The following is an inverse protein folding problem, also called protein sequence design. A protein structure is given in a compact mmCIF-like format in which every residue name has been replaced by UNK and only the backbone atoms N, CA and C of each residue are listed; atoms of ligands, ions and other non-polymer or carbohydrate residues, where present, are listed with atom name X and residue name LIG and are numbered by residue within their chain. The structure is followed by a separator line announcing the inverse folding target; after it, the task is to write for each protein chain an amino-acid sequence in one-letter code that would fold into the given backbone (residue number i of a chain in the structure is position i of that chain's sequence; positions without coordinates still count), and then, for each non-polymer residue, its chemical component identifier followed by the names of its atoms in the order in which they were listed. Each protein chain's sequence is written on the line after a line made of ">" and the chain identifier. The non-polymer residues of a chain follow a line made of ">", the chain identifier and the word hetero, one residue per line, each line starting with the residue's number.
data_IF_687483942616
#
_entry.id   IF_687483942616
#
_cell.length_a   1.000
_cell.length_b   1.000
_cell.length_c   1.000
_cell.angle_alpha   90.00
_cell.angle_beta   90.00
_cell.angle_gamma   90.00
#
_symmetry.space_group_name_H-M   'P 1'
#
loop_
_entity.id
_entity.type
_entity.pdbx_description
1 polymer ?
#
# COMPACT_ATOMS: atom_id res chain seq x y z
N UNK A 1 -27.10 8.38 33.78
CA UNK A 1 -26.41 7.69 32.61
C UNK A 1 -26.77 6.90 32.30
N UNK A 2 -27.96 6.04 31.23
CA UNK A 2 -28.48 5.24 31.20
C UNK A 2 -29.19 5.60 29.92
N UNK A 3 -28.26 5.48 28.54
CA UNK A 3 -29.23 5.36 27.24
C UNK A 3 -27.76 5.24 25.85
N UNK A 4 -27.27 3.98 26.08
CA UNK A 4 -25.88 4.52 25.29
C UNK A 4 -25.57 3.00 23.85
N UNK A 5 -26.83 2.25 24.35
CA UNK A 5 -27.33 0.54 23.16
C UNK A 5 -28.60 0.34 23.01
N UNK A 6 -28.88 1.44 22.06
CA UNK A 6 -29.82 1.34 21.38
C UNK A 6 -29.69 0.49 20.07
N UNK A 7 -29.92 -0.63 20.28
CA UNK A 7 -29.32 -0.94 18.92
C UNK A 7 -30.15 -1.34 17.59
N UNK A 8 -29.97 -0.73 17.09
CA UNK A 8 -30.57 -0.53 15.49
C UNK A 8 -30.50 -1.51 14.67
N UNK A 9 -31.64 -2.14 14.17
CA UNK A 9 -31.44 -3.14 13.27
C UNK A 9 -30.99 -2.38 11.69
N UNK A 10 -30.01 -3.87 11.78
CA UNK A 10 -29.03 -3.33 10.40
C UNK A 10 -30.21 -3.97 9.26
N UNK A 11 -30.65 -2.55 8.79
CA UNK A 11 -30.73 -2.62 7.36
C UNK A 11 -29.90 -2.15 6.11
N UNK A 12 -29.60 -3.49 5.80
CA UNK A 12 -28.71 -3.85 4.68
C UNK A 12 -29.03 -3.05 3.74
N UNK A 13 -28.56 -2.40 2.41
CA UNK A 13 -28.93 -1.59 1.24
C UNK A 13 -29.62 -2.77 0.60
N UNK A 14 -30.52 -3.17 -0.62
CA UNK A 14 -30.78 -3.93 -1.08
C UNK A 14 -29.41 -3.92 -2.57
N UNK A 15 -28.75 -3.73 -2.48
CA UNK A 15 -27.37 -3.89 -3.83
C UNK A 15 -26.75 -4.41 -3.04
N UNK A 16 -26.44 -4.72 -1.36
CA UNK A 16 -25.69 -5.64 -1.00
C UNK A 16 -26.02 -7.12 -1.02
N UNK A 17 -27.81 -6.97 -1.00
CA UNK A 17 -28.28 -8.25 -1.04
C UNK A 17 -28.38 -9.43 -2.03
N UNK A 18 -28.22 -8.27 -3.20
CA UNK A 18 -28.26 -8.87 -4.88
C UNK A 18 -26.93 -10.00 -5.43
N UNK A 19 -26.27 -9.30 -4.40
CA UNK A 19 -24.53 -9.86 -5.10
C UNK A 19 -24.10 -11.01 -4.37
N UNK A 20 -24.29 -11.56 -3.12
CA UNK A 20 -24.20 -12.46 -2.31
C UNK A 20 -25.27 -13.55 -1.88
N UNK A 21 -25.68 -14.71 -2.31
CA UNK A 21 -26.75 -15.52 -2.45
C UNK A 21 -26.67 -15.67 -0.74
N UNK A 22 -25.42 -15.76 0.02
CA UNK A 22 -25.61 -16.29 1.18
C UNK A 22 -25.92 -15.26 1.97
N UNK A 23 -25.93 -14.15 1.68
CA UNK A 23 -26.90 -12.81 2.37
C UNK A 23 -28.12 -12.81 2.34
N UNK A 24 -28.88 -13.08 1.44
CA UNK A 24 -30.51 -13.23 1.28
C UNK A 24 -30.88 -13.82 2.04
N UNK A 25 -30.45 -14.68 2.82
CA UNK A 25 -31.15 -16.02 4.33
C UNK A 25 -31.00 -15.37 5.31
N UNK A 26 -30.42 -13.75 5.69
CA UNK A 26 -30.50 -13.56 6.70
C UNK A 26 -31.73 -12.77 7.08
N UNK A 27 -32.88 -11.85 5.86
CA UNK A 27 -33.62 -11.64 5.70
C UNK A 27 -34.85 -12.30 6.73
N UNK A 28 -34.89 -13.56 6.58
CA UNK A 28 -35.90 -14.74 7.38
C UNK A 28 -35.48 -14.87 8.87
N UNK A 29 -34.72 -14.20 9.38
CA UNK A 29 -34.46 -13.87 10.73
C UNK A 29 -35.31 -12.80 11.50
N UNK A 30 -36.03 -12.45 10.56
CA UNK A 30 -36.72 -11.18 11.50
C UNK A 30 -38.18 -11.39 11.81
N UNK A 31 -38.83 -12.27 12.04
CA UNK A 31 -40.40 -12.53 12.34
C UNK A 31 -39.94 -13.15 13.88
N UNK A 32 -39.23 -13.48 14.82
CA UNK A 32 -39.19 -14.08 16.29
C UNK A 32 -39.97 -12.30 16.99
N UNK A 33 -40.82 -12.58 17.57
CA UNK A 33 -41.25 -11.70 18.77
C UNK A 33 -39.77 -11.50 19.77
N UNK A 34 -39.53 -10.40 20.05
CA UNK A 34 -38.78 -9.75 21.17
C UNK A 34 -39.02 -10.62 22.26
N UNK A 35 -38.48 -11.42 23.16
CA UNK A 35 -38.96 -11.66 24.70
C UNK A 35 -39.13 -10.82 25.18
N UNK A 36 -40.17 -10.74 25.81
CA UNK A 36 -40.44 -9.94 26.90
C UNK A 36 -39.33 -10.37 28.17
N UNK A 37 -39.31 -8.82 29.04
CA UNK A 37 -38.34 -9.24 30.22
C UNK A 37 -38.84 -10.81 31.24
N UNK A 38 -39.92 -11.17 31.18
CA UNK A 38 -40.34 -12.67 31.43
C UNK A 38 -39.68 -13.38 31.31
N UNK A 39 -39.59 -13.77 29.83
CA UNK A 39 -38.65 -14.83 29.20
C UNK A 39 -37.00 -14.72 29.45
N UNK A 40 -36.81 -14.21 30.43
CA UNK A 40 -34.92 -13.96 30.32
C UNK A 40 -34.74 -15.23 31.31
N UNK A 41 -35.42 -16.18 32.47
CA UNK A 41 -35.45 -17.29 32.51
C UNK A 41 -35.28 -18.58 31.97
N UNK A 42 -35.61 -18.51 30.94
CA UNK A 42 -34.99 -19.73 29.66
C UNK A 42 -33.48 -20.01 30.12
N UNK A 43 -32.82 -21.10 31.25
CA UNK A 43 -31.35 -21.40 31.49
C UNK A 43 -31.06 -21.58 29.82
N UNK A 44 -30.29 -21.19 29.87
CA UNK A 44 -29.53 -21.06 28.35
C UNK A 44 -28.51 -22.33 28.05
N UNK A 45 -29.35 -23.43 27.62
CA UNK A 45 -28.94 -24.23 27.18
C UNK A 45 -27.53 -24.64 25.98
N UNK A 46 -26.11 -24.88 26.19
CA UNK A 46 -25.16 -25.35 24.99
C UNK A 46 -25.98 -26.29 24.15
N UNK A 47 -25.98 -25.80 22.96
CA UNK A 47 -26.65 -26.84 21.72
C UNK A 47 -25.23 -27.76 21.32
N UNK A 48 -24.31 -27.56 21.84
CA UNK A 48 -23.20 -28.25 22.12
C UNK A 48 -22.34 -28.82 23.32
N UNK A 49 -23.10 -29.90 24.08
CA UNK A 49 -22.56 -30.43 25.04
C UNK A 49 -21.33 -31.15 24.75
N UNK A 50 -20.20 -30.37 24.95
CA UNK A 50 -18.65 -31.31 24.54
C UNK A 50 -18.79 -32.08 26.09
N UNK A 51 -18.11 -33.19 25.64
CA UNK A 51 -17.58 -34.44 27.67
C UNK A 51 -17.02 -33.33 28.18
N UNK A 52 -17.81 -32.41 28.81
CA UNK A 52 -17.52 -31.90 30.27
C UNK A 52 -16.42 -32.16 31.45
N UNK A 53 -15.94 -33.75 31.33
CA UNK A 53 -15.18 -34.26 31.92
C UNK A 53 -13.45 -34.23 31.41
N UNK A 54 -13.75 -33.96 30.18
CA UNK A 54 -12.58 -33.81 29.22
C UNK A 54 -12.08 -32.28 29.22
N UNK A 55 -13.15 -31.28 29.32
CA UNK A 55 -12.67 -29.55 29.42
C UNK A 55 -12.15 -29.56 30.64
N UNK A 56 -12.63 -29.90 31.88
CA UNK A 56 -11.92 -29.80 33.19
C UNK A 56 -10.64 -30.41 33.68
N UNK A 57 -10.37 -31.38 32.76
CA UNK A 57 -8.84 -31.99 32.99
C UNK A 57 -8.20 -31.13 31.78
N UNK A 58 -8.83 -30.80 30.58
CA UNK A 58 -7.49 -29.93 29.74
C UNK A 58 -7.60 -28.45 30.62
N UNK A 59 -8.35 -28.04 31.33
CA UNK A 59 -8.16 -26.54 32.30
C UNK A 59 -7.44 -26.89 33.67
N UNK A 60 -7.01 -28.23 33.80
CA UNK A 60 -6.39 -28.71 34.48
C UNK A 60 -5.04 -28.43 34.62
N UNK A 61 -4.84 -29.48 32.52
CA UNK A 61 -3.57 -29.26 32.42
C UNK A 61 -2.78 -27.79 32.39
N UNK A 62 -3.84 -27.05 31.47
CA UNK A 62 -3.19 -25.63 31.19
C UNK A 62 -2.77 -24.73 32.28
N UNK A 63 -3.82 -25.15 33.64
CA UNK A 63 -3.18 -24.25 34.82
C UNK A 63 -1.79 -24.94 35.16
N UNK A 64 -0.74 -25.61 34.78
CA UNK A 64 0.02 -26.41 35.17
C UNK A 64 1.28 -25.86 34.39
N UNK A 65 0.97 -25.52 33.04
CA UNK A 65 1.80 -25.40 32.07
C UNK A 65 2.72 -23.68 32.57
N UNK A 66 3.61 -24.54 31.71
CA UNK A 66 4.81 -22.87 31.78
C UNK A 66 4.47 -22.21 30.61
N UNK A 67 5.06 -20.88 30.57
CA UNK A 67 5.03 -20.07 29.34
C UNK A 67 5.52 -20.54 28.11
N UNK A 68 6.58 -21.68 28.11
CA UNK A 68 7.37 -22.10 27.51
C UNK A 68 6.91 -23.51 27.08
N UNK A 69 5.88 -23.98 27.82
CA UNK A 69 5.05 -25.04 26.91
C UNK A 69 4.08 -24.83 26.30
N UNK A 70 3.69 -23.57 25.97
CA UNK A 70 2.38 -23.14 25.58
C UNK A 70 2.86 -22.17 24.41
N UNK A 71 1.99 -22.67 23.65
CA UNK A 71 2.19 -22.39 22.22
C UNK A 71 1.54 -20.50 21.80
N UNK A 72 2.71 -20.12 21.04
CA UNK A 72 2.16 -18.54 20.49
C UNK A 72 1.31 -18.48 20.22
N UNK A 73 0.32 -17.25 20.10
CA UNK A 73 -1.02 -17.03 18.60
C UNK A 73 -0.25 -17.62 17.28
N UNK A 74 0.64 -16.82 17.43
CA UNK A 74 1.07 -17.16 15.74
C UNK A 74 1.35 -18.50 15.47
N UNK A 75 1.68 -19.72 16.18
CA UNK A 75 2.08 -21.07 16.18
C UNK A 75 0.64 -21.80 16.00
N UNK A 76 -0.48 -21.44 16.67
CA UNK A 76 -2.24 -21.75 16.47
C UNK A 76 -2.55 -21.49 15.08
N UNK A 77 -1.97 -19.82 14.75
CA UNK A 77 -2.58 -19.50 13.65
C UNK A 77 -2.35 -20.54 12.21
N UNK A 78 -1.09 -21.00 12.29
CA UNK A 78 -0.64 -21.43 11.92
C UNK A 78 -1.17 -22.85 11.39
N UNK A 79 -1.71 -23.42 12.72
CA UNK A 79 -2.61 -24.86 12.48
C UNK A 79 -4.15 -24.23 12.75
N UNK A 80 -4.98 -24.03 11.93
CA UNK A 80 -5.84 -23.28 12.25
C UNK A 80 -7.20 -24.62 12.16
N UNK A 81 -6.87 -25.89 11.45
CA UNK A 81 -7.74 -26.90 12.05
C UNK A 81 -8.05 -27.36 13.78
N UNK A 82 -6.72 -27.68 13.99
CA UNK A 82 -6.47 -28.15 15.60
C UNK A 82 -5.78 -27.07 16.29
N UNK A 83 -5.43 -25.88 15.98
CA UNK A 83 -4.65 -25.28 17.03
C UNK A 83 -4.54 -25.50 18.33
N UNK A 84 -3.32 -26.62 18.03
CA UNK A 84 -2.59 -27.10 19.58
C UNK A 84 -2.42 -25.84 20.72
N UNK A 85 -2.53 -25.74 21.87
CA UNK A 85 -2.28 -25.11 23.35
C UNK A 85 -1.12 -25.34 23.31
N UNK A 86 -0.33 -26.66 23.49
CA UNK A 86 0.95 -26.99 23.67
C UNK A 86 1.79 -27.07 22.75
N UNK A 87 3.00 -26.96 23.06
CA UNK A 87 4.33 -26.86 22.27
C UNK A 87 4.29 -28.65 21.67
N UNK A 88 4.13 -29.35 22.36
CA UNK A 88 4.48 -31.09 22.47
C UNK A 88 3.53 -31.54 21.22
N UNK A 89 2.26 -30.83 21.26
CA UNK A 89 0.70 -31.15 19.69
C UNK A 89 1.07 -30.25 18.38
N UNK A 90 2.41 -29.38 18.35
CA UNK A 90 2.24 -28.71 16.92
C UNK A 90 3.34 -29.42 16.16
N UNK A 91 2.49 -29.66 15.21
CA UNK A 91 3.55 -30.36 13.75
C UNK A 91 4.25 -29.68 13.03
N UNK A 92 4.95 -30.37 12.28
CA UNK A 92 5.62 -29.43 11.04
C UNK A 92 4.52 -29.54 10.25
N UNK A 93 4.58 -28.22 9.86
CA UNK A 93 3.63 -27.16 8.73
C UNK A 93 4.05 -27.60 7.05
N UNK A 94 3.30 -28.10 6.26
CA UNK A 94 4.26 -28.13 5.25
C UNK A 94 4.63 -26.74 4.15
N UNK A 95 5.68 -26.41 3.84
CA UNK A 95 5.84 -25.60 2.84
C UNK A 95 4.93 -24.40 2.12
N UNK A 96 4.74 -23.48 2.22
CA UNK A 96 4.06 -22.33 1.82
C UNK A 96 4.50 -21.99 0.24
N UNK A 97 3.85 -23.13 -0.82
CA UNK A 97 4.35 -22.83 -2.39
C UNK A 97 4.35 -21.01 -2.80
N UNK A 98 4.71 -20.67 -3.37
CA UNK A 98 5.34 -19.46 -3.71
C UNK A 98 4.87 -19.05 -5.19
N UNK A 99 3.89 -18.06 -5.11
CA UNK A 99 3.67 -18.20 -7.01
C UNK A 99 4.78 -16.49 -7.58
N UNK A 100 4.78 -16.91 -8.49
CA UNK A 100 5.50 -15.76 -9.96
C UNK A 100 3.97 -14.84 -10.20
N UNK A 101 4.08 -13.59 -9.94
CA UNK A 101 3.21 -12.50 -10.52
C UNK A 101 2.98 -12.34 -11.72
N UNK A 102 2.39 -12.25 -12.80
CA UNK A 102 2.30 -11.34 -13.68
C UNK A 102 1.24 -10.29 -13.67
N UNK A 103 1.47 -9.44 -14.64
CA UNK A 103 0.76 -8.61 -14.64
C UNK A 103 0.07 -7.65 -15.69
N UNK A 104 -1.00 -7.37 -16.13
CA UNK A 104 -1.68 -6.87 -17.35
C UNK A 104 -2.52 -5.54 -16.96
N UNK A 105 -2.55 -4.91 -17.90
CA UNK A 105 -3.49 -3.63 -18.12
C UNK A 105 -4.77 -4.23 -17.99
N UNK A 106 -5.54 -3.73 -17.18
CA UNK A 106 -6.81 -3.59 -17.19
C UNK A 106 -7.61 -2.92 -17.80
N UNK A 107 -7.45 -2.09 -18.73
CA UNK A 107 -8.24 -1.37 -19.96
C UNK A 107 -7.96 -2.36 -21.34
N UNK A 108 -6.47 -2.44 -21.80
CA UNK A 108 -6.24 -3.62 -22.97
C UNK A 108 -5.88 -4.38 -23.05
N UNK A 109 -5.82 -5.42 -21.67
CA UNK A 109 -5.32 -6.91 -21.57
C UNK A 109 -3.51 -7.01 -21.87
N UNK A 110 -2.82 -6.21 -21.98
CA UNK A 110 -1.75 -6.30 -22.70
C UNK A 110 -0.69 -6.38 -21.34
N UNK A 111 0.29 -7.34 -21.68
CA UNK A 111 0.90 -7.83 -20.40
C UNK A 111 1.98 -7.29 -19.89
N UNK A 112 1.69 -6.89 -19.19
CA UNK A 112 3.01 -5.48 -18.66
C UNK A 112 4.60 -6.28 -17.84
N UNK A 113 3.90 -7.23 -17.44
CA UNK A 113 4.91 -8.01 -16.52
C UNK A 113 4.81 -9.30 -16.51
N UNK A 114 6.15 -10.26 -17.51
CA UNK A 114 5.90 -11.88 -17.23
C UNK A 114 7.41 -12.39 -16.63
N UNK A 115 6.65 -12.39 -15.48
CA UNK A 115 8.12 -13.65 -14.88
C UNK A 115 8.25 -14.79 -15.90
N UNK A 116 9.39 -15.65 -15.99
CA UNK A 116 9.94 -16.53 -16.62
C UNK A 116 9.86 -18.01 -15.77
N UNK A 117 8.97 -18.47 -16.14
CA UNK A 117 7.81 -19.82 -15.71
C UNK A 117 9.37 -20.68 -14.50
N UNK A 118 10.78 -21.08 -14.52
CA UNK A 118 11.79 -21.47 -14.35
C UNK A 118 11.57 -21.27 -12.81
N UNK A 119 11.83 -21.90 -11.70
CA UNK A 119 11.72 -21.21 -10.14
C UNK A 119 12.99 -20.37 -10.06
N UNK A 120 13.79 -21.13 -10.26
CA UNK A 120 15.44 -20.74 -10.01
C UNK A 120 15.60 -19.09 -10.99
N UNK A 121 14.66 -18.96 -11.85
CA UNK A 121 15.29 -17.96 -12.59
C UNK A 121 14.23 -16.27 -12.14
N UNK A 122 15.22 -15.48 -11.64
CA UNK A 122 14.74 -13.94 -11.55
C UNK A 122 14.67 -13.05 -13.10
N UNK A 123 14.50 -14.00 -13.95
CA UNK A 123 14.41 -13.34 -15.44
C UNK A 123 13.11 -13.11 -15.50
N UNK A 124 12.92 -12.03 -16.36
CA UNK A 124 11.40 -11.40 -16.91
C UNK A 124 11.45 -11.57 -18.24
N UNK A 125 10.39 -12.42 -18.96
CA UNK A 125 10.16 -12.68 -20.33
C UNK A 125 10.32 -11.58 -20.79
N UNK A 126 8.80 -10.49 -20.30
CA UNK A 126 8.14 -9.58 -21.10
C UNK A 126 8.40 -8.18 -19.37
N UNK A 127 8.78 -7.10 -19.54
CA UNK A 127 8.69 -6.11 -18.49
C UNK A 127 9.25 -4.80 -19.54
N UNK A 128 8.10 -4.03 -18.98
CA UNK A 128 7.61 -2.95 -19.55
C UNK A 128 7.30 -1.84 -18.21
N UNK A 129 8.92 -1.75 -17.51
CA UNK A 129 8.36 -0.19 -16.05
C UNK A 129 8.43 0.74 -16.22
N UNK A 130 7.29 1.79 -15.80
CA UNK A 130 7.54 2.93 -16.01
C UNK A 130 8.52 3.89 -16.00
N UNK A 131 9.79 3.04 -15.25
CA UNK A 131 10.97 3.49 -15.05
C UNK A 131 12.15 3.84 -16.56
N UNK A 132 11.60 2.97 -17.38
CA UNK A 132 12.17 3.02 -19.21
C UNK A 132 10.99 4.33 -19.96
N UNK A 133 9.85 4.44 -19.37
CA UNK A 133 9.09 5.24 -20.35
C UNK A 133 8.60 6.39 -19.67
N UNK A 134 9.30 6.74 -18.86
CA UNK A 134 8.32 8.01 -17.82
C UNK A 134 9.76 8.76 -17.38
N UNK A 135 9.78 10.03 -17.36
CA UNK A 135 11.00 10.99 -16.85
C UNK A 135 11.26 10.80 -15.58
N UNK A 136 12.20 10.25 -15.06
CA UNK A 136 12.51 10.44 -14.02
C UNK A 136 12.51 11.54 -13.25
N UNK A 137 12.46 11.82 -11.76
CA UNK A 137 12.31 13.35 -10.87
C UNK A 137 12.98 12.46 -9.89
N UNK A 138 13.71 12.99 -9.54
CA UNK A 138 14.52 13.35 -8.19
C UNK A 138 14.93 14.64 -7.64
N UNK A 139 15.08 14.60 -6.15
CA UNK A 139 15.60 15.85 -5.72
C UNK A 139 17.15 15.96 -6.06
N UNK A 140 18.16 16.85 -6.12
CA UNK A 140 19.25 16.58 -6.68
C UNK A 140 20.09 17.51 -5.26
N UNK A 141 21.18 17.24 -4.79
CA UNK A 141 21.97 17.85 -3.40
C UNK A 141 22.48 19.32 -4.42
N UNK A 142 22.18 20.21 -3.03
CA UNK A 142 22.55 19.99 -1.52
C UNK A 142 20.84 20.30 -1.38
N UNK A 143 20.17 18.87 -0.56
CA UNK A 143 19.29 19.28 0.42
C UNK A 143 18.97 20.40 1.25
N UNK A 144 18.09 20.95 1.48
CA UNK A 144 18.21 21.90 2.37
C UNK A 144 18.01 21.42 3.94
N UNK A 145 18.11 22.46 4.71
CA UNK A 145 18.60 22.36 5.98
C UNK A 145 17.32 21.76 6.98
N UNK A 146 16.84 20.54 7.12
CA UNK A 146 15.52 19.77 7.61
C UNK A 146 15.55 20.85 9.87
N UNK A 147 14.35 21.28 10.15
CA UNK A 147 13.24 21.65 9.65
C UNK A 147 13.14 23.01 8.82
N UNK A 148 12.35 22.55 7.74
CA UNK A 148 12.21 24.18 7.16
C UNK A 148 10.83 25.13 8.14
N UNK A 149 11.95 26.50 8.06
CA UNK A 149 11.08 26.70 9.14
C UNK A 149 9.90 27.82 8.41
N UNK A 150 9.24 28.06 9.03
CA UNK A 150 8.10 28.87 8.45
C UNK A 150 8.17 30.51 7.65
N UNK A 151 7.91 31.02 6.65
CA UNK A 151 8.48 32.25 6.38
C UNK A 151 9.74 32.00 5.62
N UNK A 152 10.51 31.17 5.33
CA UNK A 152 11.78 31.12 4.48
C UNK A 152 11.55 30.66 3.24
N UNK A 153 12.02 31.22 2.77
CA UNK A 153 12.35 30.63 1.16
C UNK A 153 13.46 29.60 1.46
N UNK A 154 12.88 28.41 0.29
CA UNK A 154 14.12 27.73 0.36
C UNK A 154 13.98 27.12 -1.33
N UNK A 155 15.65 26.40 -1.37
CA UNK A 155 15.40 26.59 -3.04
C UNK A 155 16.03 24.77 -3.15
N UNK A 156 14.70 24.22 -3.93
CA UNK A 156 14.67 22.85 -4.00
C UNK A 156 15.29 22.38 -5.33
N UNK A 157 16.61 22.16 -5.43
CA UNK A 157 16.95 21.46 -6.81
C UNK A 157 16.56 20.06 -7.90
N UNK A 158 15.41 20.25 -8.65
CA UNK A 158 14.48 19.15 -9.07
C UNK A 158 15.35 18.98 -10.05
N UNK A 159 16.11 17.03 -10.20
CA UNK A 159 16.71 16.72 -11.40
C UNK A 159 15.43 16.14 -11.96
N UNK A 160 15.58 16.00 -13.35
CA UNK A 160 14.56 15.54 -14.38
C UNK A 160 15.35 15.03 -15.42
N UNK A 161 15.20 13.38 -15.32
CA UNK A 161 16.01 12.58 -16.44
C UNK A 161 14.99 11.79 -17.61
N UNK A 162 15.33 12.11 -18.97
CA UNK A 162 14.96 11.54 -19.86
C UNK A 162 14.83 10.29 -20.22
N UNK A 163 14.67 8.76 -20.27
CA UNK A 163 14.82 7.27 -20.09
C UNK A 163 14.70 7.36 -21.64
N UNK A 164 13.78 7.98 -22.79
CA UNK A 164 13.53 7.67 -24.14
C UNK A 164 14.92 8.12 -24.76
N UNK A 165 14.73 7.26 -25.94
CA UNK A 165 16.32 7.41 -27.11
C UNK A 165 15.60 9.15 -28.32
N UNK A 166 14.34 9.49 -27.27
CA UNK A 166 13.64 10.24 -28.04
C UNK A 166 14.27 11.82 -27.32
N UNK A 167 13.84 12.84 -27.41
CA UNK A 167 13.99 14.31 -26.93
C UNK A 167 12.44 14.42 -26.20
N UNK A 168 12.47 14.84 -25.43
CA UNK A 168 11.41 15.41 -24.73
C UNK A 168 10.99 16.50 -24.24
N UNK A 169 9.91 17.59 -24.77
CA UNK A 169 9.87 18.49 -24.02
C UNK A 169 8.93 18.39 -22.57
N UNK A 170 9.94 18.88 -21.49
CA UNK A 170 9.10 18.92 -20.39
C UNK A 170 8.51 20.09 -19.99
N UNK A 171 7.06 20.19 -19.34
CA UNK A 171 6.56 21.20 -18.52
C UNK A 171 5.96 20.97 -17.18
N UNK A 172 6.67 21.90 -16.41
CA UNK A 172 6.12 21.71 -14.69
C UNK A 172 5.80 22.53 -14.53
N UNK A 173 4.74 22.30 -13.75
CA UNK A 173 3.78 23.15 -13.54
C UNK A 173 3.55 23.06 -11.80
N UNK A 174 3.46 24.25 -11.52
CA UNK A 174 2.47 24.19 -9.53
C UNK A 174 1.51 23.99 -9.64
N UNK A 175 1.04 22.48 -8.90
CA UNK A 175 -0.15 22.37 -8.82
C UNK A 175 -1.13 23.48 -8.07
N UNK A 176 -2.49 24.20 -8.82
CA UNK A 176 -2.61 24.73 -8.71
C UNK A 176 -4.19 24.20 -8.66
N UNK A 177 -5.10 23.76 -7.09
CA UNK A 177 -6.03 23.12 -7.28
C UNK A 177 -6.38 23.34 -6.20
N UNK A 178 -8.03 24.00 -6.24
CA UNK A 178 -8.95 24.22 -4.85
C UNK A 178 -9.68 23.45 -4.39
N UNK A 179 -8.78 22.43 -3.94
CA UNK A 179 -9.61 21.27 -3.14
C UNK A 179 -9.25 21.30 -1.71
N UNK A 180 -10.01 22.01 -0.74
CA UNK A 180 -9.67 22.71 0.85
C UNK A 180 -8.98 21.38 1.21
N UNK A 181 -8.75 20.00 0.65
CA UNK A 181 -8.33 18.90 1.69
C UNK A 181 -6.77 18.88 1.74
N UNK A 182 -6.29 19.50 0.79
CA UNK A 182 -4.46 19.62 0.41
C UNK A 182 -4.00 20.85 0.07
N UNK A 183 -4.42 21.83 0.81
CA UNK A 183 -3.74 22.59 0.88
C UNK A 183 -1.98 23.05 1.52
N UNK A 184 -1.79 21.97 0.90
CA UNK A 184 0.14 22.22 1.73
C UNK A 184 0.32 23.82 1.81
N UNK A 185 0.47 24.19 2.39
CA UNK A 185 0.79 25.72 3.00
C UNK A 185 1.82 26.22 2.56
N UNK A 186 2.68 25.74 1.22
CA UNK A 186 3.60 26.10 0.65
C UNK A 186 3.37 27.12 -1.02
N UNK A 187 3.99 28.23 -1.25
CA UNK A 187 4.26 28.77 -2.61
C UNK A 187 5.28 27.66 -3.22
N UNK A 188 4.91 27.42 -4.13
CA UNK A 188 5.93 26.87 -5.47
C UNK A 188 6.70 27.75 -6.18
N UNK A 189 7.40 28.11 -6.53
CA UNK A 189 8.08 29.02 -7.76
C UNK A 189 8.71 28.10 -8.80
N UNK A 190 8.21 27.98 -9.75
CA UNK A 190 9.01 26.99 -10.94
C UNK A 190 10.11 27.87 -11.34
N UNK A 191 11.65 28.25 -11.40
CA UNK A 191 12.13 29.06 -12.45
C UNK A 191 12.30 28.60 -13.82
N UNK A 192 12.28 27.63 -13.89
CA UNK A 192 12.37 27.30 -15.28
C UNK A 192 11.25 26.28 -15.64
N UNK A 193 9.64 26.26 -15.90
CA UNK A 193 8.78 25.87 -16.03
C UNK A 193 8.95 25.07 -17.72
N UNK A 194 9.17 25.12 -18.62
CA UNK A 194 9.55 24.51 -19.65
C UNK A 194 10.97 24.33 -20.00
N UNK A 195 11.33 23.32 -20.79
CA UNK A 195 12.56 22.92 -21.24
C UNK A 195 12.85 21.68 -22.24
N UNK A 196 13.43 21.26 -22.41
CA UNK A 196 14.19 20.14 -23.80
C UNK A 196 15.09 19.44 -23.36
N UNK A 197 14.82 18.24 -22.90
CA UNK A 197 15.88 17.20 -22.57
C UNK A 197 16.09 15.76 -24.30
N UNK A 198 17.55 16.41 -24.38
CA UNK A 198 17.90 15.51 -25.47
C UNK A 198 17.46 13.77 -25.24
N UNK A 199 17.83 12.87 -26.25
CA UNK A 199 17.49 11.68 -25.92
C UNK A 199 18.61 10.65 -25.23
N UNK A 200 18.11 9.67 -24.67
CA UNK A 200 19.05 9.21 -24.09
C UNK A 200 19.64 8.72 -25.32
N UNK A 201 21.16 8.90 -24.78
CA UNK A 201 22.25 8.05 -25.58
C UNK A 201 22.85 7.30 -25.20
N UNK A 202 23.43 6.05 -25.42
CA UNK A 202 23.99 5.27 -23.98
C UNK A 202 24.98 5.30 -24.22
N UNK A 203 26.01 5.21 -25.96
CA UNK A 203 27.26 5.44 -26.29
C UNK A 203 27.59 6.71 -25.57
N UNK A 204 27.07 7.83 -25.49
CA UNK A 204 27.60 9.08 -25.14
C UNK A 204 27.71 9.43 -23.37
N UNK A 205 27.56 8.68 -22.75
CA UNK A 205 27.52 8.37 -21.24
C UNK A 205 29.19 8.45 -20.60
N UNK A 206 29.95 7.94 -21.49
CA UNK A 206 31.56 8.10 -21.44
C UNK A 206 32.37 9.04 -21.91
N UNK A 207 31.86 9.83 -22.25
CA UNK A 207 32.93 11.23 -23.19
C UNK A 207 32.59 12.18 -22.00
N UNK A 208 33.06 12.52 -21.65
CA UNK A 208 33.33 14.02 -21.13
C UNK A 208 33.03 15.34 -21.74
N UNK A 209 31.70 15.03 -21.36
CA UNK A 209 31.08 16.41 -22.20
C UNK A 209 32.35 17.83 -21.86
N UNK A 210 33.14 17.94 -22.51
CA UNK A 210 33.51 19.42 -22.65
C UNK A 210 32.70 20.53 -23.24
N UNK A 211 31.25 20.15 -24.02
CA UNK A 211 30.58 20.52 -24.58
C UNK A 211 29.59 21.52 -23.43
N UNK A 212 30.18 22.88 -23.87
CA UNK A 212 29.19 24.00 -22.84
C UNK A 212 28.02 23.65 -23.35
N UNK A 213 26.85 23.14 -22.86
CA UNK A 213 25.39 23.20 -23.41
C UNK A 213 24.82 24.79 -22.98
N UNK A 214 23.65 25.28 -23.88
CA UNK A 214 23.29 26.40 -23.46
C UNK A 214 22.51 26.36 -22.61
N UNK A 215 22.75 27.21 -21.69
CA UNK A 215 22.14 27.09 -20.40
C UNK A 215 20.34 28.47 -20.90
N UNK A 216 19.50 27.19 -21.22
CA UNK A 216 18.19 27.96 -21.14
C UNK A 216 17.87 28.93 -19.58
N UNK A 217 17.05 29.71 -19.81
CA UNK A 217 17.30 30.69 -18.56
C UNK A 217 16.47 29.72 -17.53
N UNK A 218 17.30 29.71 -16.24
CA UNK A 218 16.46 29.18 -15.18
C UNK A 218 17.11 27.96 -14.77
N UNK A 219 18.10 27.26 -15.84
CA UNK A 219 18.48 25.65 -15.41
C UNK A 219 19.76 25.72 -14.72
N UNK A 220 19.77 24.96 -13.85
CA UNK A 220 21.23 25.32 -12.84
C UNK A 220 22.30 24.37 -13.72
N UNK A 221 22.20 23.19 -14.36
CA UNK A 221 22.96 22.54 -15.40
C UNK A 221 22.25 21.45 -15.95
N UNK A 222 23.03 21.60 -16.82
CA UNK A 222 22.11 20.37 -17.85
C UNK A 222 23.13 19.91 -18.76
N UNK A 223 22.66 18.90 -18.98
CA UNK A 223 23.53 17.59 -19.89
C UNK A 223 23.01 16.96 -20.78
N UNK A 224 23.13 16.39 -21.20
CA UNK A 224 22.50 15.65 -22.77
C UNK A 224 21.37 14.79 -22.19
N UNK A 225 20.85 13.99 -21.24
CA UNK A 225 19.79 13.28 -20.72
C UNK A 225 19.05 13.91 -19.69
N UNK A 226 19.42 14.82 -19.00
CA UNK A 226 18.96 15.32 -17.66
C UNK A 226 19.39 16.37 -17.23
N UNK A 227 18.82 17.37 -17.14
CA UNK A 227 18.43 19.03 -16.42
C UNK A 227 17.97 19.09 -14.82
N UNK A 228 18.67 19.76 -14.22
CA UNK A 228 18.45 20.49 -12.93
C UNK A 228 18.23 21.81 -13.29
N UNK A 229 16.54 21.72 -11.94
CA UNK A 229 15.91 22.57 -12.14
C UNK A 229 15.62 23.41 -10.70
N UNK A 230 16.19 24.29 -10.71
CA UNK A 230 15.38 25.25 -9.24
C UNK A 230 14.01 25.20 -8.98
N UNK A 231 13.33 25.23 -8.08
CA UNK A 231 12.42 25.08 -7.25
C UNK A 231 12.26 25.90 -5.73
N UNK A 232 12.00 27.14 -5.89
CA UNK A 232 11.48 27.81 -5.13
C UNK A 232 10.45 27.43 -4.31
N UNK A 233 10.76 26.83 -3.25
CA UNK A 233 9.38 26.97 -2.18
C UNK A 233 9.25 27.81 -0.76
N UNK A 234 8.36 28.55 -0.46
CA UNK A 234 7.96 29.10 0.69
C UNK A 234 7.24 28.78 1.59
N UNK A 235 7.53 27.94 2.82
CA UNK A 235 6.16 27.71 3.51
C UNK A 235 5.44 29.05 4.24
N UNK A 236 3.91 29.03 3.83
CA UNK A 236 2.79 29.66 4.42
C UNK A 236 2.61 29.47 5.70
N UNK A 237 2.36 30.32 6.93
CA UNK A 237 1.91 30.17 8.00
C UNK A 237 0.53 29.53 7.75
#
# INVERSE_FOLDING_TARGET
>A
MADLFRSSSISLPPSLLANIPALASLNSLGKGSLPTEADVDTKYEAKFKGNQADDDQEVERMRKLKIEETTTLNQRLNQVEDQPRIVSAVRPQRILLRTKRAKRCKDCDHVLVKPEQKAQSSKFTIQLPAIDYIPRVTIAHPLPSLPLQPGTNVTLNLRVTNPQSTALRVMIAPQIKNDEEYSLGYSITVLAPTFTLKAHDEVNEFEEDKSKHELEAGVVKKSHNWAIIPVSCRLIE
#
